data_IF_072942374507
#
_entry.id   IF_072942374507
#
_cell.length_a   1.000
_cell.length_b   1.000
_cell.length_c   1.000
_cell.angle_alpha   90.00
_cell.angle_beta   90.00
_cell.angle_gamma   90.00
#
_symmetry.space_group_name_H-M   'P 1'
#
loop_
_entity.id
_entity.type
_entity.pdbx_description
1 polymer ?
#
# COMPACT_ATOMS: atom_id res chain seq x y z
N UNK A 1 -3.05 3.56 18.06
CA UNK A 1 -2.45 3.20 16.87
C UNK A 1 -1.33 2.81 16.53
N UNK A 2 -1.90 1.45 15.31
CA UNK A 2 -0.55 0.91 14.85
C UNK A 2 0.24 1.27 13.78
N UNK A 3 1.86 1.14 13.69
CA UNK A 3 2.56 1.81 12.82
C UNK A 3 2.64 0.46 11.71
N UNK A 4 2.76 0.81 10.23
CA UNK A 4 3.06 0.10 9.31
C UNK A 4 4.50 0.62 8.50
N UNK A 5 5.06 -0.13 8.04
CA UNK A 5 5.85 0.14 6.73
C UNK A 5 5.44 -0.49 5.78
N UNK A 6 5.57 0.58 4.57
CA UNK A 6 5.42 0.35 3.15
C UNK A 6 6.24 0.39 2.12
N UNK A 7 6.48 -0.07 1.10
CA UNK A 7 7.77 -0.13 0.14
C UNK A 7 6.89 -0.55 -0.90
N UNK A 8 7.49 0.54 -2.29
CA UNK A 8 6.83 -0.36 -3.72
C UNK A 8 8.42 -0.45 -4.07
N UNK A 9 9.58 -0.02 -3.79
CA UNK A 9 11.16 -0.52 -4.25
C UNK A 9 10.98 0.37 -5.24
N UNK A 10 10.90 1.39 -5.44
CA UNK A 10 11.46 2.64 -6.18
C UNK A 10 13.07 2.45 -7.07
N UNK A 11 12.89 1.96 -7.85
CA UNK A 11 14.44 2.42 -8.85
C UNK A 11 14.75 3.26 -10.11
N UNK A 12 15.27 4.02 -10.04
CA UNK A 12 15.35 5.55 -10.88
C UNK A 12 16.34 5.21 -11.90
N UNK A 13 17.30 4.50 -11.69
CA UNK A 13 18.29 3.92 -12.95
C UNK A 13 18.96 2.52 -12.47
N UNK A 14 19.94 2.46 -13.42
CA UNK A 14 20.27 1.61 -13.47
C UNK A 14 21.67 1.22 -12.17
N UNK A 15 22.28 1.66 -11.81
CA UNK A 15 23.42 2.15 -10.53
C UNK A 15 22.89 1.29 -9.16
N UNK A 16 21.78 0.90 -9.21
CA UNK A 16 21.58 0.23 -7.99
C UNK A 16 20.72 -1.25 -8.76
N UNK A 17 21.26 -2.35 -8.31
CA UNK A 17 20.61 -3.56 -8.91
C UNK A 17 19.55 -4.15 -8.21
N UNK A 18 18.71 -4.87 -8.91
CA UNK A 18 17.38 -5.44 -8.28
C UNK A 18 17.95 -6.42 -6.88
N UNK A 19 19.19 -6.65 -6.84
CA UNK A 19 19.50 -7.46 -5.94
C UNK A 19 19.37 -6.82 -4.63
N UNK A 20 20.57 -5.19 -4.93
CA UNK A 20 20.51 -4.65 -3.81
C UNK A 20 19.46 -4.39 -3.21
N UNK A 21 18.18 -3.80 -4.07
CA UNK A 21 16.73 -3.62 -3.30
C UNK A 21 16.02 -4.18 -2.67
N UNK A 22 15.98 -5.90 -3.03
CA UNK A 22 15.34 -6.43 -2.08
C UNK A 22 16.75 -6.91 -0.52
N UNK A 23 17.52 -6.31 -0.60
CA UNK A 23 18.80 -6.18 0.58
C UNK A 23 18.21 -5.05 0.82
N UNK A 24 18.06 -3.97 0.61
CA UNK A 24 17.54 -2.85 1.49
C UNK A 24 16.17 -3.13 1.74
N UNK A 25 14.94 -3.61 1.27
CA UNK A 25 14.16 -4.06 1.63
C UNK A 25 13.87 -4.93 2.79
N UNK A 26 14.90 -5.61 2.80
CA UNK A 26 15.16 -7.04 3.88
C UNK A 26 15.29 -6.13 5.03
N UNK A 27 16.36 -5.11 5.11
CA UNK A 27 17.11 -4.58 5.97
C UNK A 27 15.90 -3.59 6.67
N UNK A 28 15.63 -3.07 5.79
CA UNK A 28 14.24 -1.92 6.25
C UNK A 28 13.21 -2.75 7.28
N UNK A 29 12.55 -3.84 6.47
CA UNK A 29 11.55 -4.88 7.03
C UNK A 29 12.25 -5.18 8.61
N UNK A 30 13.39 -5.61 8.65
CA UNK A 30 13.97 -5.99 10.10
C UNK A 30 14.28 -4.92 10.99
N UNK A 31 14.46 -3.72 10.29
CA UNK A 31 14.37 -2.11 11.43
C UNK A 31 13.07 -2.20 11.93
N UNK A 32 11.98 -1.96 10.91
CA UNK A 32 10.56 -2.00 11.42
C UNK A 32 10.21 -3.28 12.67
N UNK A 33 10.35 -4.32 12.05
CA UNK A 33 10.34 -5.44 12.93
C UNK A 33 10.47 -5.33 14.25
N UNK A 34 12.12 -4.66 14.42
CA UNK A 34 13.33 -4.06 15.56
C UNK A 34 12.45 -3.52 16.30
N UNK A 35 11.75 -2.43 15.70
CA UNK A 35 11.27 -0.87 16.01
C UNK A 35 9.55 -1.05 16.52
N UNK A 36 9.23 -1.98 16.73
CA UNK A 36 7.96 -2.61 16.61
C UNK A 36 6.75 -1.93 15.92
N UNK A 37 7.34 -2.02 14.68
CA UNK A 37 6.03 -1.58 13.67
C UNK A 37 5.02 -3.56 13.67
N UNK A 38 4.02 -3.18 12.95
CA UNK A 38 3.31 -4.57 12.95
C UNK A 38 3.07 -5.15 12.24
N UNK A 39 3.37 -4.42 10.86
CA UNK A 39 2.61 -5.01 9.13
C UNK A 39 4.09 -4.18 8.19
N UNK A 40 4.74 -5.24 7.27
CA UNK A 40 4.97 -4.66 6.73
C UNK A 40 4.32 -5.02 5.05
N UNK A 41 3.72 -3.56 4.23
CA UNK A 41 3.10 -4.29 3.27
C UNK A 41 4.02 -3.62 1.95
N UNK A 42 3.70 -4.67 0.82
CA UNK A 42 4.34 -4.63 -0.42
C UNK A 42 3.33 -4.37 -1.51
N UNK A 43 3.13 -3.65 -2.38
CA UNK A 43 2.45 -3.24 -3.46
C UNK A 43 2.55 -4.86 -4.88
N UNK A 44 1.60 -4.24 -5.53
CA UNK A 44 1.75 -5.50 -6.86
C UNK A 44 1.74 -4.12 -8.25
N UNK A 45 2.76 -4.22 -8.70
CA UNK A 45 2.78 -3.24 -10.25
C UNK A 45 3.81 -4.31 -11.31
N UNK A 46 3.31 -3.64 -12.53
CA UNK A 46 4.31 -4.71 -13.92
C UNK A 46 4.92 -3.90 -14.49
N UNK A 47 5.79 -4.66 -15.14
CA UNK A 47 6.78 -3.54 -16.30
C UNK A 47 7.15 -2.40 -15.86
N UNK A 48 7.40 -2.12 -14.71
CA UNK A 48 8.15 -0.21 -14.12
C UNK A 48 8.58 -0.73 -13.15
N UNK A 49 10.20 0.11 -13.45
CA UNK A 49 11.20 -0.12 -12.89
C UNK A 49 11.26 0.79 -11.21
N UNK A 50 9.87 1.58 -11.64
CA UNK A 50 9.31 2.75 -10.60
C UNK A 50 8.91 2.37 -9.34
N UNK A 51 8.33 0.82 -9.50
CA UNK A 51 7.59 0.15 -8.78
C UNK A 51 7.99 -1.00 -8.80
N UNK A 52 8.93 -1.68 -8.49
CA UNK A 52 9.47 -3.14 -8.88
C UNK A 52 8.70 -4.19 -7.76
N UNK A 53 7.44 -4.21 -8.16
CA UNK A 53 6.97 -5.46 -7.05
C UNK A 53 5.89 -6.74 -8.27
N UNK A 54 6.21 -7.40 -9.27
CA UNK A 54 5.19 -8.20 -9.90
C UNK A 54 4.36 -8.90 -9.37
N UNK A 55 4.81 -9.32 -7.96
CA UNK A 55 4.06 -10.22 -7.52
C UNK A 55 4.70 -10.07 -5.86
N UNK A 56 3.87 -9.49 -5.08
CA UNK A 56 4.03 -9.31 -3.56
C UNK A 56 4.03 -10.65 -2.57
N UNK A 57 3.25 -11.95 -3.17
CA UNK A 57 3.95 -13.60 -2.52
C UNK A 57 4.69 -13.68 -2.52
N UNK A 58 5.87 -13.65 -3.60
CA UNK A 58 7.45 -14.16 -3.43
C UNK A 58 8.07 -13.43 -2.84
N UNK A 59 7.94 -11.77 -2.42
CA UNK A 59 8.37 -11.28 -1.32
C UNK A 59 8.08 -11.16 -0.09
N UNK A 60 6.54 -11.28 -0.18
CA UNK A 60 6.71 -10.77 1.51
C UNK A 60 7.01 -13.19 1.92
N UNK A 61 7.13 -14.05 1.40
CA UNK A 61 7.61 -15.41 1.49
C UNK A 61 9.13 -15.36 2.03
N UNK A 62 9.25 -14.50 0.83
CA UNK A 62 11.30 -13.75 1.08
C UNK A 62 11.13 -13.55 2.87
N UNK A 63 10.53 -12.13 2.72
CA UNK A 63 10.41 -11.58 4.07
C UNK A 63 10.02 -12.56 5.30
N UNK A 64 9.11 -13.84 4.89
CA UNK A 64 8.87 -14.75 6.18
C UNK A 64 9.97 -15.31 6.49
N UNK A 65 11.03 -15.71 5.75
CA UNK A 65 12.17 -16.48 6.27
C UNK A 65 13.28 -15.74 7.22
N UNK A 66 13.01 -14.10 6.89
CA UNK A 66 13.92 -12.94 7.70
C UNK A 66 13.32 -12.95 8.62
N UNK A 67 12.05 -13.16 9.09
CA UNK A 67 11.17 -12.47 10.26
C UNK A 67 10.96 -13.03 11.11
N UNK A 68 10.19 -12.79 12.23
CA UNK A 68 9.79 -13.52 13.55
C UNK A 68 8.43 -13.17 13.68
N UNK A 69 8.25 -12.25 13.44
CA UNK A 69 6.87 -11.54 14.37
C UNK A 69 6.18 -10.00 13.55
N UNK A 70 7.08 -9.68 12.88
CA UNK A 70 6.01 -8.51 11.94
C UNK A 70 4.92 -9.03 10.71
N UNK A 71 3.67 -8.78 10.67
CA UNK A 71 2.88 -9.26 9.64
C UNK A 71 3.33 -8.92 8.10
N UNK A 72 2.91 -9.77 7.11
CA UNK A 72 3.36 -9.58 5.75
C UNK A 72 1.79 -9.08 5.43
N UNK A 73 2.01 -7.84 4.44
CA UNK A 73 0.97 -6.96 4.16
C UNK A 73 1.07 -7.00 2.54
N UNK A 74 0.08 -7.74 1.78
CA UNK A 74 0.15 -7.53 0.05
C UNK A 74 -0.43 -6.10 0.53
N UNK A 75 -0.14 -4.96 -0.26
CA UNK A 75 -0.58 -3.52 -0.38
C UNK A 75 -0.41 -2.64 -1.45
N UNK A 76 -1.05 -3.83 -2.58
CA UNK A 76 -2.06 -4.63 -2.82
C UNK A 76 -1.84 -5.84 -4.24
N UNK A 77 -2.60 -6.49 -3.94
CA UNK A 77 -3.01 -7.56 -5.24
C UNK A 77 -3.44 -7.12 -5.88
N UNK A 78 -3.67 -6.60 -7.37
CA UNK A 78 -4.73 -6.21 -8.56
C UNK A 78 -5.38 -6.87 -8.65
N UNK A 79 -7.33 -6.99 -8.24
CA UNK A 79 -8.00 -7.73 -8.39
C UNK A 79 -7.93 -8.46 -10.16
N UNK A 80 -8.16 -7.80 -11.28
CA UNK A 80 -7.74 -8.25 -12.37
C UNK A 80 -6.97 -8.54 -13.01
N UNK A 81 -5.88 -9.10 -12.14
CA UNK A 81 -4.80 -9.63 -12.76
C UNK A 81 -4.98 -11.35 -12.46
N UNK A 82 -5.62 -11.85 -11.22
CA UNK A 82 -5.33 -12.61 -10.45
C UNK A 82 -7.23 -13.44 -10.61
N UNK A 83 -7.58 -14.63 -10.50
CA UNK A 83 -7.98 -15.53 -11.14
C UNK A 83 -8.11 -15.98 -9.71
N UNK A 84 -9.58 -15.85 -8.97
CA UNK A 84 -9.92 -16.58 -7.19
C UNK A 84 -9.15 -17.62 -6.82
N UNK A 85 -9.57 -18.76 -7.86
CA UNK A 85 -8.51 -19.97 -7.39
C UNK A 85 -6.73 -19.65 -6.67
N UNK A 86 -6.34 -18.90 -7.73
CA UNK A 86 -5.05 -18.93 -7.49
C UNK A 86 -4.84 -17.38 -6.41
N UNK A 87 -5.64 -16.49 -6.36
CA UNK A 87 -5.50 -15.74 -5.07
C UNK A 87 -5.43 -16.19 -3.98
N UNK A 88 -6.62 -17.14 -3.67
CA UNK A 88 -6.86 -18.17 -2.25
C UNK A 88 -6.14 -18.97 -2.08
N UNK A 89 -4.95 -19.69 -2.95
CA UNK A 89 -4.60 -20.67 -2.73
C UNK A 89 -3.00 -20.04 -2.45
N UNK A 90 -2.28 -18.76 -2.97
CA UNK A 90 -0.96 -18.23 -3.07
C UNK A 90 -1.34 -17.46 -1.36
N UNK A 91 -2.62 -16.78 -1.42
CA UNK A 91 -2.58 -15.80 -0.15
C UNK A 91 -2.41 -17.29 0.80
N UNK A 92 -3.53 -18.23 0.97
CA UNK A 92 -3.19 -19.07 1.97
C UNK A 92 -1.80 -19.54 2.12
N UNK A 93 -1.10 -19.72 1.24
CA UNK A 93 -0.26 -20.64 1.03
C UNK A 93 0.79 -19.49 2.17
N UNK A 94 0.79 -18.32 1.75
CA UNK A 94 1.47 -17.06 2.63
C UNK A 94 1.16 -17.32 4.14
N UNK A 95 0.15 -17.43 4.06
CA UNK A 95 0.01 -17.61 5.50
C UNK A 95 -0.08 -18.26 6.17
N UNK A 96 0.05 -19.99 5.48
CA UNK A 96 1.10 -21.22 6.25
C UNK A 96 2.34 -20.83 6.65
N UNK A 97 3.26 -20.60 5.29
CA UNK A 97 4.22 -20.00 5.46
C UNK A 97 5.06 -19.00 6.48
N UNK A 98 4.03 -18.00 6.62
CA UNK A 98 4.47 -17.23 7.89
C UNK A 98 4.01 -17.67 9.20
N UNK A 99 3.22 -18.67 9.81
CA UNK A 99 2.73 -19.28 10.64
C UNK A 99 1.64 -17.98 11.42
N UNK A 100 0.96 -17.78 10.03
CA UNK A 100 -0.34 -16.56 10.36
C UNK A 100 -0.24 -15.81 10.86
N UNK A 101 0.87 -14.86 9.71
CA UNK A 101 1.42 -13.36 9.76
C UNK A 101 0.65 -12.90 8.49
N UNK A 102 0.34 -13.46 7.71
CA UNK A 102 -0.29 -13.22 6.39
C UNK A 102 -1.28 -11.75 6.71
N UNK A 103 -1.17 -10.59 5.67
CA UNK A 103 -2.40 -9.87 5.77
C UNK A 103 -3.23 -9.44 4.15
N UNK A 104 -3.94 -9.44 3.98
CA UNK A 104 -4.04 -9.61 2.50
C UNK A 104 -5.01 -8.40 1.94
N UNK A 105 -4.05 -7.48 1.47
CA UNK A 105 -5.03 -6.41 0.66
C UNK A 105 -5.19 -6.65 -0.86
N UNK A 106 -6.67 -6.02 -0.87
CA UNK A 106 -6.85 -5.80 -2.53
C UNK A 106 -7.10 -5.04 -3.32
N UNK A 107 -7.05 -4.07 -4.12
CA UNK A 107 -7.58 -2.83 -5.16
C UNK A 107 -8.28 -3.15 -6.62
N UNK A 108 -8.61 -2.53 -7.08
CA UNK A 108 -8.98 -2.57 -8.59
C UNK A 108 -8.08 -2.59 -9.69
N UNK A 109 -6.84 -2.03 -9.23
CA UNK A 109 -5.94 -1.57 -10.17
C UNK A 109 -6.23 0.28 -10.38
N UNK A 110 -4.97 0.73 -11.10
CA UNK A 110 -5.20 1.74 -11.60
C UNK A 110 -4.48 2.46 -12.82
N UNK A 111 -3.14 1.85 -13.25
CA UNK A 111 -2.94 2.18 -14.60
C UNK A 111 -2.96 1.51 -15.38
N UNK A 112 -3.49 2.25 -16.52
CA UNK A 112 -4.18 1.70 -18.07
C UNK A 112 -2.63 0.81 -18.15
N UNK A 113 -1.73 1.47 -18.23
CA UNK A 113 -0.59 0.90 -18.92
C UNK A 113 -0.63 -0.85 -18.30
N UNK A 114 -0.42 -0.88 -17.48
CA UNK A 114 -0.91 -2.46 -16.56
C UNK A 114 -2.09 -3.06 -17.67
N UNK A 115 -2.95 -2.35 -17.43
CA UNK A 115 -4.13 -3.44 -18.12
C UNK A 115 -4.44 -3.43 -19.54
N UNK A 116 -3.35 -2.64 -20.36
CA UNK A 116 -3.05 -3.20 -21.90
C UNK A 116 -2.16 -4.37 -22.01
N UNK A 117 -1.73 -4.74 -20.93
CA UNK A 117 -0.58 -5.41 -20.95
C UNK A 117 -0.93 -7.06 -20.35
N UNK A 118 -1.65 -7.20 -19.16
CA UNK A 118 -1.94 -8.14 -18.18
C UNK A 118 -3.50 -8.87 -18.58
N UNK A 119 -4.23 -8.07 -19.26
CA UNK A 119 -5.95 -8.20 -19.04
C UNK A 119 -6.16 -7.54 -20.62
N UNK A 120 -5.69 -7.52 -21.65
CA UNK A 120 -6.33 -7.39 -22.98
C UNK A 120 -6.86 -6.04 -22.81
N UNK A 121 -6.23 -4.96 -22.23
CA UNK A 121 -7.17 -3.71 -22.22
C UNK A 121 -8.28 -3.32 -22.08
N UNK A 122 -8.58 -3.94 -20.82
CA UNK A 122 -9.65 -4.19 -19.88
C UNK A 122 -9.81 -2.42 -19.39
N UNK A 123 -10.69 -1.95 -19.52
CA UNK A 123 -10.67 -0.25 -18.91
C UNK A 123 -9.96 -0.10 -17.05
N UNK A 124 -9.34 0.38 -17.35
CA UNK A 124 -9.21 0.45 -15.61
C UNK A 124 -9.82 0.74 -14.39
N UNK A 125 -11.02 1.60 -15.49
CA UNK A 125 -11.91 1.57 -14.24
C UNK A 125 -12.94 0.87 -14.14
N UNK A 126 -12.77 -0.54 -14.87
CA UNK A 126 -13.98 -1.73 -14.87
C UNK A 126 -13.33 -2.55 -13.78
N UNK A 127 -11.98 -2.33 -13.10
CA UNK A 127 -11.68 -3.12 -12.34
C UNK A 127 -12.05 -3.07 -10.68
N UNK A 128 -13.23 -2.19 -10.53
CA UNK A 128 -13.76 -2.18 -9.66
C UNK A 128 -14.67 -3.59 -9.54
N UNK A 129 -15.26 -4.12 -10.56
CA UNK A 129 -15.89 -4.76 -10.79
C UNK A 129 -15.36 -6.14 -10.51
N UNK A 130 -14.39 -6.50 -11.08
CA UNK A 130 -13.39 -7.54 -10.57
C UNK A 130 -12.69 -7.53 -8.79
N UNK A 131 -12.48 -6.75 -8.07
CA UNK A 131 -12.56 -6.32 -6.98
C UNK A 131 -13.70 -7.20 -6.20
N UNK A 132 -14.91 -6.59 -6.81
CA UNK A 132 -16.71 -6.88 -5.81
C UNK A 132 -16.88 -8.80 -5.83
N UNK A 133 -16.06 -8.91 -7.37
CA UNK A 133 -16.28 -10.44 -7.25
C UNK A 133 -15.67 -11.40 -6.81
N UNK A 134 -13.59 -10.76 -6.53
CA UNK A 134 -12.91 -11.75 -6.43
C UNK A 134 -12.59 -11.30 -4.30
N UNK A 135 -13.43 -10.93 -4.05
CA UNK A 135 -13.44 -10.74 -2.84
C UNK A 135 -13.91 -11.72 -1.95
N UNK A 136 -15.41 -11.66 -2.42
CA UNK A 136 -16.19 -13.10 -2.12
C UNK A 136 -15.81 -14.36 -2.04
N UNK A 137 -15.33 -14.58 -3.67
CA UNK A 137 -14.95 -16.11 -4.26
C UNK A 137 -13.84 -15.89 -3.20
N UNK A 138 -12.51 -15.12 -2.97
CA UNK A 138 -11.53 -16.13 -1.94
C UNK A 138 -12.07 -16.43 -0.33
N UNK A 139 -12.85 -15.42 0.03
CA UNK A 139 -13.35 -15.96 1.13
C UNK A 139 -14.06 -17.59 1.03
N UNK A 140 -14.65 -17.06 0.61
CA UNK A 140 -16.02 -18.91 0.33
C UNK A 140 -14.86 -19.70 -0.07
N UNK A 141 -13.44 -19.93 -1.18
CA UNK A 141 -12.93 -21.11 -1.37
C UNK A 141 -11.78 -21.53 0.16
N UNK A 142 -11.59 -20.06 0.66
CA UNK A 142 -10.93 -20.41 2.41
C UNK A 142 -11.71 -21.46 3.12
N UNK A 143 -12.78 -21.06 2.97
CA UNK A 143 -14.54 -21.22 3.93
C UNK A 143 -14.57 -22.97 3.42
N UNK A 144 -14.07 -23.33 2.09
CA UNK A 144 -14.59 -24.97 2.16
C UNK A 144 -14.99 -24.97 0.32
N UNK A 145 -15.13 -25.96 0.21
CA UNK A 145 -15.98 -26.57 -1.88
C UNK A 145 -16.77 -25.18 -1.97
N UNK A 146 -16.37 -24.61 -2.86
CA UNK A 146 -17.35 -23.82 -3.59
C UNK A 146 -16.96 -24.05 -5.22
N UNK A 147 -18.61 -23.93 -5.92
CA UNK A 147 -18.40 -23.74 -7.27
C UNK A 147 -19.02 -22.38 -7.31
N UNK A 148 -18.41 -21.62 -8.51
CA UNK A 148 -18.82 -20.06 -9.04
C UNK A 148 -19.08 -19.56 -10.21
N UNK A 149 -20.35 -19.27 -10.46
CA UNK A 149 -20.90 -18.78 -11.33
C UNK A 149 -21.03 -16.84 -11.71
N UNK A 150 -20.19 -16.31 -11.36
CA UNK A 150 -20.04 -14.65 -11.70
C UNK A 150 -20.29 -14.20 -13.12
N UNK A 151 -20.45 -12.68 -12.83
CA UNK A 151 -19.65 -12.31 -14.40
C UNK A 151 -18.60 -12.43 -15.13
N UNK A 152 -17.58 -12.61 -14.16
CA UNK A 152 -15.90 -12.35 -14.79
C UNK A 152 -15.92 -13.37 -14.42
N UNK A 153 -16.03 -14.23 -13.27
CA UNK A 153 -14.94 -15.62 -13.87
C UNK A 153 -16.25 -16.70 -13.27
N UNK A 154 -15.83 -18.32 -13.99
CA UNK A 154 -16.97 -19.14 -13.45
C UNK A 154 -16.01 -20.45 -13.64
N UNK A 155 -15.99 -21.32 -12.32
CA UNK A 155 -15.42 -22.32 -12.39
C UNK A 155 -16.28 -23.29 -11.66
N UNK A 156 -15.86 -24.85 -12.13
CA UNK A 156 -16.40 -25.71 -10.90
C UNK A 156 -16.14 -25.73 -9.91
N UNK A 157 -17.00 -26.78 -8.62
CA UNK A 157 -16.85 -26.98 -7.69
C UNK A 157 -15.03 -27.16 -7.20
N UNK A 158 -14.66 -26.19 -6.52
CA UNK A 158 -12.89 -25.99 -6.46
C UNK A 158 -12.85 -25.53 -4.68
N UNK A 159 -11.49 -25.45 -4.11
CA UNK A 159 -11.77 -25.13 -2.86
C UNK A 159 -9.97 -24.82 -2.64
N UNK A 160 -9.69 -23.56 -1.98
CA UNK A 160 -8.20 -23.41 -1.00
C UNK A 160 -7.61 -24.46 -0.69
N UNK A 161 -6.13 -25.04 -1.50
CA UNK A 161 -4.87 -25.72 -0.56
C UNK A 161 -4.29 -25.14 -1.35
N UNK A 162 -3.36 -24.41 -0.09
CA UNK A 162 -3.38 -25.09 1.53
C UNK A 162 -4.67 -24.22 1.85
N UNK A 163 -5.27 -24.48 2.97
CA UNK A 163 -6.46 -23.37 3.75
C UNK A 163 -5.51 -22.66 4.56
N UNK A 164 -5.91 -21.58 4.59
CA UNK A 164 -5.05 -20.52 5.51
C UNK A 164 -5.24 -20.73 7.12
N UNK A 165 -4.22 -20.41 8.12
CA UNK A 165 -4.09 -21.35 9.23
C UNK A 165 -4.99 -20.13 10.52
N UNK A 166 -5.22 -18.60 9.61
CA UNK A 166 -5.64 -17.80 10.46
C UNK A 166 -7.20 -18.04 10.60
N UNK A 167 -8.06 -18.09 11.45
CA UNK A 167 -9.11 -18.02 11.30
C UNK A 167 -10.38 -16.95 12.06
N UNK A 168 -11.89 -16.47 11.40
CA UNK A 168 -11.95 -17.17 10.46
C UNK A 168 -11.29 -17.45 9.17
N UNK A 169 -10.62 -16.18 8.65
CA UNK A 169 -9.51 -16.07 7.34
C UNK A 169 -8.78 -15.27 7.71
N UNK A 170 -6.93 -15.21 6.75
CA UNK A 170 -6.70 -13.82 7.36
C UNK A 170 -7.19 -12.79 7.17
N UNK A 171 -6.72 -11.62 7.76
CA UNK A 171 -7.71 -10.49 7.61
C UNK A 171 -7.33 -9.60 6.20
N UNK A 172 -8.52 -9.30 5.77
CA UNK A 172 -8.78 -8.85 4.36
C UNK A 172 -8.81 -7.50 4.07
N UNK A 173 -8.30 -6.30 3.48
CA UNK A 173 -8.36 -4.96 3.19
C UNK A 173 -8.51 -4.61 1.69
N UNK A 174 -9.21 -3.63 1.75
CA UNK A 174 -9.74 -2.78 0.14
C UNK A 174 -9.13 -1.48 0.37
N UNK A 175 -8.58 -1.42 -0.81
CA UNK A 175 -7.94 0.19 -1.49
C UNK A 175 -8.82 1.36 -1.70
N UNK A 176 -9.61 2.02 -0.79
CA UNK A 176 -10.81 3.14 -0.71
C UNK A 176 -10.11 4.39 -1.09
N UNK A 177 -11.16 5.00 -1.84
CA UNK A 177 -11.39 6.13 -1.97
C UNK A 177 -12.33 7.04 -2.18
N UNK A 178 -13.56 6.23 -3.00
CA UNK A 178 -14.72 7.10 -3.02
C UNK A 178 -15.75 6.06 -2.10
N UNK A 179 -16.99 7.13 -1.97
CA UNK A 179 -18.13 6.45 -0.99
C UNK A 179 -18.70 5.00 -1.14
N UNK A 180 -18.35 4.52 -2.81
CA UNK A 180 -19.40 3.01 -2.89
C UNK A 180 -17.66 1.80 -2.33
N UNK A 181 -16.39 2.64 -2.85
CA UNK A 181 -15.66 1.51 -2.08
C UNK A 181 -15.12 1.78 -0.74
N UNK A 182 -15.61 2.34 0.15
CA UNK A 182 -15.94 2.45 1.19
C UNK A 182 -16.89 1.38 1.93
N UNK A 183 -17.96 1.45 0.67
CA UNK A 183 -19.32 0.81 1.37
C UNK A 183 -19.20 -0.72 1.30
N UNK A 184 -18.53 -0.74 0.34
CA UNK A 184 -17.94 -2.26 -0.28
C UNK A 184 -17.30 -2.99 1.02
N UNK A 185 -16.20 -2.02 0.64
CA UNK A 185 -15.63 -2.98 2.21
C UNK A 185 -15.98 -3.16 3.12
N UNK A 186 -16.60 -2.39 4.06
CA UNK A 186 -16.95 -2.80 5.33
C UNK A 186 -18.09 -3.64 5.03
N UNK A 187 -19.12 -3.45 4.05
CA UNK A 187 -20.51 -4.15 4.02
C UNK A 187 -19.74 -5.95 4.15
N UNK A 188 -18.37 -6.06 3.48
CA UNK A 188 -17.82 -7.68 3.25
C UNK A 188 -16.79 -7.38 4.72
N UNK A 189 -17.01 -7.10 5.24
CA UNK A 189 -15.94 -6.90 6.30
C UNK A 189 -14.48 -6.51 6.68
N UNK A 190 -13.92 -5.93 5.53
CA UNK A 190 -12.81 -5.64 5.10
C UNK A 190 -12.20 -4.29 5.81
N UNK A 191 -11.42 -4.73 6.16
CA UNK A 191 -10.23 -3.37 6.63
C UNK A 191 -10.32 -2.51 5.39
N UNK A 192 -9.80 -1.23 5.50
CA UNK A 192 -9.73 -0.03 4.72
C UNK A 192 -8.37 0.49 4.38
N UNK A 193 -7.73 0.35 3.40
CA UNK A 193 -6.47 1.17 3.37
C UNK A 193 -7.09 2.48 2.59
N UNK A 194 -6.15 3.97 2.89
CA UNK A 194 -6.67 5.13 2.38
C UNK A 194 -5.63 5.66 1.78
N UNK A 195 -5.14 6.29 0.73
CA UNK A 195 -3.92 7.38 0.81
C UNK A 195 -4.47 8.65 0.16
N UNK A 196 -3.87 9.68 1.12
CA UNK A 196 -4.51 11.35 1.01
C UNK A 196 -4.00 11.33 -0.64
N UNK A 197 -2.90 10.87 -0.95
CA UNK A 197 -1.79 11.29 -1.94
C UNK A 197 -1.20 12.72 -1.92
N UNK A 198 -0.91 13.81 -2.54
CA UNK A 198 -0.40 14.96 -2.97
C UNK A 198 -1.34 15.75 -1.95
N UNK A 199 -2.50 15.32 -1.40
CA UNK A 199 -3.50 16.15 -0.44
C UNK A 199 -3.03 15.77 0.84
N UNK A 200 -3.77 17.14 1.68
CA UNK A 200 -3.43 17.56 2.89
C UNK A 200 -3.97 16.79 4.02
N UNK A 201 -4.17 17.08 5.32
CA UNK A 201 -4.71 16.64 6.27
C UNK A 201 -6.25 16.30 6.42
N UNK A 202 -6.67 17.35 5.29
CA UNK A 202 -8.34 17.59 5.20
C UNK A 202 -9.03 16.31 4.39
N UNK A 203 -7.94 16.01 3.00
CA UNK A 203 -8.54 14.37 2.97
C UNK A 203 -8.50 13.16 3.78
N UNK A 204 -7.59 12.90 4.71
CA UNK A 204 -7.63 12.00 5.72
C UNK A 204 -8.69 12.14 6.36
N UNK A 205 -9.53 13.37 6.63
CA UNK A 205 -10.80 13.79 7.63
C UNK A 205 -11.67 13.23 6.88
N UNK A 206 -11.64 13.67 5.42
CA UNK A 206 -12.56 13.13 4.03
C UNK A 206 -12.96 12.08 4.14
N UNK A 207 -11.91 11.30 3.94
CA UNK A 207 -11.56 9.63 3.76
C UNK A 207 -12.12 8.92 4.76
N UNK A 208 -12.00 9.44 6.09
CA UNK A 208 -12.42 8.98 7.23
C UNK A 208 -14.15 9.45 7.12
N UNK A 209 -14.11 10.41 7.47
CA UNK A 209 -15.88 10.73 7.19
C UNK A 209 -16.72 9.29 6.18
N UNK A 210 -16.06 9.23 5.09
CA UNK A 210 -16.16 8.22 4.13
C UNK A 210 -15.96 6.88 5.13
N UNK A 211 -15.49 6.38 5.17
CA UNK A 211 -15.32 5.24 6.42
C UNK A 211 -16.25 4.91 7.57
N UNK A 212 -16.87 6.52 8.13
CA UNK A 212 -17.76 6.33 9.34
C UNK A 212 -18.63 5.81 8.79
N UNK A 213 -19.22 6.96 7.53
CA UNK A 213 -20.67 6.67 7.25
C UNK A 213 -20.60 5.12 6.54
N UNK A 214 -19.74 4.94 6.05
CA UNK A 214 -19.58 2.97 5.39
C UNK A 214 -20.36 2.15 6.62
N UNK A 215 -19.58 2.46 7.92
CA UNK A 215 -19.52 1.74 9.43
C UNK A 215 -21.42 1.75 9.46
N UNK A 216 -21.51 3.09 9.94
CA UNK A 216 -23.31 3.84 10.07
C UNK A 216 -24.01 2.97 9.29
N UNK A 217 -24.11 2.66 7.86
CA UNK A 217 -24.62 1.91 7.00
C UNK A 217 -24.51 0.84 7.10
N UNK A 218 -23.73 -0.02 7.71
CA UNK A 218 -23.68 -1.45 8.15
C UNK A 218 -23.54 -1.78 9.42
N UNK A 219 -24.61 -1.76 10.62
CA UNK A 219 -24.09 -1.69 11.94
C UNK A 219 -24.06 -2.88 12.38
N UNK A 220 -24.63 -3.84 11.40
CA UNK A 220 -24.61 -5.56 11.25
C UNK A 220 -23.01 -5.93 11.57
N UNK A 221 -22.12 -5.52 11.08
CA UNK A 221 -20.68 -5.92 10.70
C UNK A 221 -19.95 -5.06 11.91
N UNK A 222 -19.19 -6.12 12.20
CA UNK A 222 -18.06 -5.42 13.14
C UNK A 222 -17.17 -4.27 12.45
N UNK A 223 -17.17 -3.32 13.37
CA UNK A 223 -16.15 -2.12 12.77
C UNK A 223 -14.75 -2.39 12.42
N UNK A 224 -14.46 -2.54 11.07
CA UNK A 224 -13.37 -2.62 10.57
C UNK A 224 -12.31 -1.56 10.85
N UNK A 225 -10.86 -1.91 10.57
CA UNK A 225 -9.75 -0.89 10.79
C UNK A 225 -9.74 0.07 9.24
N UNK A 226 -8.96 1.36 9.89
CA UNK A 226 -8.45 1.84 8.93
C UNK A 226 -7.65 2.02 8.91
N UNK A 227 -6.67 2.44 7.98
CA UNK A 227 -5.35 2.55 7.61
C UNK A 227 -5.01 3.51 6.73
N UNK A 228 -4.30 4.86 7.24
CA UNK A 228 -3.44 6.32 6.37
C UNK A 228 -2.30 5.89 5.81
N UNK A 229 -2.35 5.43 4.28
CA UNK A 229 -0.74 5.21 3.89
C UNK A 229 -0.33 7.12 3.04
N UNK A 230 1.17 7.30 3.96
CA UNK A 230 1.76 8.47 3.46
C UNK A 230 2.77 8.56 3.17
N UNK A 231 3.77 9.14 2.06
CA UNK A 231 5.04 8.86 2.19
C UNK A 231 5.60 10.34 3.00
N UNK A 232 6.66 9.51 3.65
CA UNK A 232 7.02 9.55 5.34
C UNK A 232 8.31 10.00 5.08
N UNK A 233 9.15 10.96 6.03
CA UNK A 233 10.14 11.24 6.18
C UNK A 233 10.61 12.15 7.64
N UNK A 234 11.16 11.43 8.37
CA UNK A 234 11.51 11.89 9.69
C UNK A 234 12.76 12.64 9.16
N UNK A 235 13.34 13.81 9.97
CA UNK A 235 14.46 14.56 9.94
C UNK A 235 14.91 15.19 11.19
N UNK A 236 16.42 14.90 11.46
CA UNK A 236 16.77 15.79 12.90
C UNK A 236 16.06 17.21 12.99
N UNK A 237 16.17 17.36 14.24
CA UNK A 237 15.81 18.92 14.28
C UNK A 237 16.62 20.10 14.35
N UNK A 238 18.15 19.67 13.99
CA UNK A 238 19.19 20.54 14.05
C UNK A 238 19.36 20.57 12.49
N UNK A 239 18.76 20.07 11.51
CA UNK A 239 18.56 19.93 10.40
C UNK A 239 17.51 20.58 9.71
N UNK A 240 17.17 22.11 9.83
CA UNK A 240 16.40 22.80 9.12
C UNK A 240 16.21 22.65 7.83
N UNK A 241 16.70 22.21 7.11
CA UNK A 241 16.67 22.14 5.41
C UNK A 241 16.31 20.35 4.85
N UNK A 242 16.47 20.01 5.99
CA UNK A 242 16.28 17.93 6.30
C UNK A 242 14.71 17.70 5.24
N UNK A 243 13.78 18.56 5.41
CA UNK A 243 12.57 18.18 4.63
C UNK A 243 13.07 18.68 3.55
N UNK A 244 13.72 19.50 2.61
CA UNK A 244 13.55 19.73 1.45
C UNK A 244 14.08 18.47 0.21
N UNK A 245 14.84 17.97 0.62
CA UNK A 245 15.23 16.77 -0.18
C UNK A 245 14.36 15.68 -0.25
N UNK A 246 13.70 15.55 0.85
CA UNK A 246 12.71 14.25 0.79
C UNK A 246 11.30 15.34 -0.48
N UNK A 247 11.29 16.20 -0.20
CA UNK A 247 10.05 16.90 -0.86
C UNK A 247 10.12 16.93 -2.66
N UNK A 248 11.54 16.99 -2.94
CA UNK A 248 12.11 17.30 -4.16
C UNK A 248 11.68 16.08 -4.51
N UNK A 249 12.70 14.58 -3.83
CA UNK A 249 11.88 13.37 -4.37
C UNK A 249 10.96 12.57 -4.40
N UNK A 250 9.56 13.52 -3.51
CA UNK A 250 8.63 13.38 -3.33
C UNK A 250 7.73 14.06 -4.77
N UNK A 251 8.33 15.02 -5.23
CA UNK A 251 7.76 15.75 -6.49
C UNK A 251 8.19 14.89 -7.64
N UNK A 252 9.44 14.48 -7.79
CA UNK A 252 10.47 13.15 -8.74
C UNK A 252 9.04 12.15 -8.61
N UNK A 253 9.04 11.75 -7.54
CA UNK A 253 7.59 10.33 -7.46
C UNK A 253 6.42 10.94 -8.38
N UNK A 254 5.85 11.91 -8.36
CA UNK A 254 4.43 12.30 -8.34
C UNK A 254 4.48 12.62 -9.93
N UNK A 255 5.79 12.85 -10.39
CA UNK A 255 5.56 13.44 -11.42
C UNK A 255 5.73 12.36 -12.38
N UNK A 256 6.88 11.29 -12.14
CA UNK A 256 6.73 9.73 -12.53
C UNK A 256 5.37 8.81 -12.18
N UNK A 257 4.66 9.38 -11.17
CA UNK A 257 3.54 8.68 -11.44
C UNK A 257 2.36 9.16 -12.31
N UNK A 258 2.51 10.46 -13.00
CA UNK A 258 1.85 11.41 -13.80
C UNK A 258 2.11 10.48 -14.78
N UNK A 259 3.12 10.40 -14.72
CA UNK A 259 3.70 9.84 -16.63
C UNK A 259 3.56 8.52 -16.64
N UNK A 260 3.21 7.44 -16.05
CA UNK A 260 2.84 6.44 -16.36
C UNK A 260 1.40 6.38 -16.01
N UNK A 261 0.97 7.30 -15.18
CA UNK A 261 -1.19 7.33 -15.05
C UNK A 261 -1.35 7.54 -16.61
N UNK A 262 -0.52 8.65 -17.13
CA UNK A 262 -0.77 9.30 -18.57
C UNK A 262 -0.82 8.29 -19.48
N UNK A 263 -0.42 7.17 -19.63
CA UNK A 263 -0.02 5.79 -20.54
C UNK A 263 -0.06 6.70 -21.74
N UNK A 264 1.09 7.91 -21.98
CA UNK A 264 1.55 8.58 -23.51
C UNK A 264 2.81 8.23 -24.21
N UNK A 265 3.56 8.18 -23.19
CA UNK A 265 4.93 7.41 -23.69
C UNK A 265 5.51 6.13 -23.21
N UNK A 266 6.17 5.60 -24.12
CA UNK A 266 6.61 4.28 -24.38
C UNK A 266 7.76 4.32 -23.47
N UNK A 267 7.71 3.40 -22.17
CA UNK A 267 9.03 3.32 -21.97
C UNK A 267 10.33 2.24 -22.12
N UNK A 268 11.23 2.24 -21.97
CA UNK A 268 12.49 2.05 -22.48
C UNK A 268 13.19 0.93 -20.95
N UNK A 269 13.40 -0.32 -20.99
CA UNK A 269 13.57 -1.04 -19.76
C UNK A 269 13.06 -1.05 -18.92
N UNK A 270 11.47 -0.74 -19.02
CA UNK A 270 11.02 -0.69 -17.75
C UNK A 270 11.32 0.92 -16.84
N UNK A 271 11.54 1.49 -17.63
CA UNK A 271 12.06 3.48 -16.96
C UNK A 271 10.99 4.28 -18.00
N UNK A 272 10.45 4.79 -17.39
CA UNK A 272 9.72 6.24 -18.03
C UNK A 272 10.72 7.57 -17.28
N UNK A 273 10.59 8.24 -18.22
CA UNK A 273 10.85 9.86 -17.72
C UNK A 273 10.28 10.59 -17.06
N UNK A 274 10.22 11.17 -16.17
CA UNK A 274 8.88 11.79 -15.56
C UNK A 274 8.15 13.36 -15.90
N UNK A 275 6.90 13.14 -15.81
CA UNK A 275 6.49 14.12 -16.58
C UNK A 275 7.56 15.56 -16.13
N UNK A 276 7.84 16.57 -17.69
CA UNK A 276 8.05 17.56 -16.74
C UNK A 276 7.88 18.76 -15.88
N UNK A 277 8.65 19.56 -15.64
CA UNK A 277 8.54 20.28 -13.95
C UNK A 277 7.47 21.68 -14.72
N UNK A 278 7.26 21.97 -15.95
CA UNK A 278 6.33 22.85 -16.53
C UNK A 278 5.17 22.37 -16.76
N UNK A 279 4.54 21.48 -16.74
CA UNK A 279 3.53 20.74 -16.33
C UNK A 279 2.38 20.95 -14.88
N UNK A 280 3.47 21.30 -14.21
CA UNK A 280 3.42 21.95 -12.91
C UNK A 280 3.37 22.69 -12.25
N UNK A 281 4.08 23.68 -12.61
CA UNK A 281 4.03 25.26 -12.77
C UNK A 281 2.57 25.68 -12.23
N UNK A 282 1.81 25.31 -12.71
CA UNK A 282 0.41 25.84 -12.29
C UNK A 282 -0.14 25.23 -11.25
N UNK A 283 0.06 24.50 -10.73
CA UNK A 283 -0.45 23.45 -10.07
C UNK A 283 0.66 23.41 -8.43
N UNK A 284 -0.13 24.40 -7.73
CA UNK A 284 0.50 24.72 -6.21
C UNK A 284 0.38 23.40 -5.11
N UNK A 285 0.06 22.59 -5.44
CA UNK A 285 -0.06 21.40 -4.26
C UNK A 285 1.17 20.43 -5.05
N UNK A 286 2.31 20.46 -6.06
CA UNK A 286 3.41 20.38 -6.04
C UNK A 286 4.73 21.02 -5.94
N UNK A 287 4.29 21.95 -5.67
CA UNK A 287 5.40 23.33 -4.78
C UNK A 287 6.01 22.25 -3.35
N UNK A 288 7.47 22.41 -3.15
CA UNK A 288 8.17 21.92 -2.52
C UNK A 288 7.25 22.38 -1.34
N UNK A 289 7.23 23.68 -0.73
CA UNK A 289 6.82 24.13 0.61
C UNK A 289 5.08 23.28 0.93
N UNK A 290 4.40 23.55 -0.47
CA UNK A 290 2.95 21.88 -0.59
C UNK A 290 3.28 20.58 -0.06
N UNK A 291 4.61 20.11 -0.76
CA UNK A 291 4.43 18.78 -0.40
C UNK A 291 5.47 18.32 1.40
N UNK A 292 5.94 19.15 1.25
CA UNK A 292 6.56 19.19 2.84
C UNK A 292 4.67 19.55 3.73
N UNK A 293 4.19 20.41 3.83
CA UNK A 293 2.90 20.78 4.60
C UNK A 293 2.37 19.04 4.42
N UNK A 294 1.89 18.52 3.01
CA UNK A 294 0.46 17.59 2.78
C UNK A 294 1.14 16.36 3.05
N UNK A 295 2.46 15.76 2.34
CA UNK A 295 3.55 14.48 3.06
C UNK A 295 3.75 14.81 4.81
N UNK A 296 4.14 13.09 4.85
CA UNK A 296 4.37 13.26 7.01
C UNK A 296 6.02 13.19 6.36
N UNK A 297 6.61 14.68 6.26
CA UNK A 297 7.58 15.50 6.26
C UNK A 297 7.78 16.35 7.28
N UNK A 298 8.93 16.08 8.57
CA UNK A 298 8.96 17.06 10.28
C UNK A 298 10.04 16.55 11.07
N UNK A 299 10.38 17.18 11.99
CA UNK A 299 11.01 16.75 13.13
C UNK A 299 9.87 15.53 14.07
N UNK A 300 10.67 14.35 14.94
CA UNK A 300 9.92 13.67 15.26
C UNK A 300 8.74 14.45 16.08
N UNK A 301 9.08 15.64 16.68
CA UNK A 301 7.61 16.41 17.19
C UNK A 301 6.53 16.92 16.27
N UNK A 302 6.91 17.45 15.07
CA UNK A 302 5.76 18.02 13.92
C UNK A 302 4.96 16.34 13.78
N UNK A 303 5.79 15.54 13.46
CA UNK A 303 5.10 14.19 12.86
C UNK A 303 4.48 13.77 13.97
N UNK A 304 4.95 13.49 15.64
CA UNK A 304 3.59 13.03 16.56
C UNK A 304 2.58 13.94 16.76
N UNK A 305 2.56 15.45 16.44
CA UNK A 305 1.41 15.90 16.74
C UNK A 305 0.78 15.86 15.57
N UNK A 306 1.05 15.53 14.52
CA UNK A 306 -0.05 15.29 12.93
C UNK A 306 -0.36 13.68 13.46
N UNK A 307 0.21 12.89 13.94
CA UNK A 307 -0.39 11.35 14.23
C UNK A 307 -1.02 11.47 15.36
N UNK A 308 -1.31 12.24 16.74
CA UNK A 308 -1.81 12.67 17.02
C UNK A 308 -3.18 12.73 17.06
N UNK A 309 -3.41 13.74 15.90
CA UNK A 309 -4.56 13.89 15.24
C UNK A 309 -5.06 13.08 14.62
N UNK A 310 -4.27 12.41 13.85
CA UNK A 310 -4.76 11.01 13.61
C UNK A 310 -5.16 9.83 14.21
N UNK A 311 -4.80 9.75 15.21
CA UNK A 311 -5.61 9.53 16.88
C UNK A 311 -6.50 9.38 16.68
N UNK A 312 -6.49 10.83 17.77
CA UNK A 312 -7.70 11.78 17.76
C UNK A 312 -8.73 11.36 16.61
N UNK A 313 -9.03 11.56 15.49
CA UNK A 313 -9.71 11.07 14.42
C UNK A 313 -10.27 9.55 14.51
N UNK A 314 -9.61 8.87 15.25
CA UNK A 314 -9.88 7.24 14.97
C UNK A 314 -8.96 6.50 13.69
N UNK A 315 -8.00 7.21 13.53
CA UNK A 315 -7.44 6.05 12.38
C UNK A 315 -6.31 5.20 13.21
N UNK A 316 -6.90 3.70 13.03
CA UNK A 316 -6.31 2.91 13.47
C UNK A 316 -4.99 2.30 13.47
N UNK A 317 -4.06 2.82 12.46
CA UNK A 317 -2.65 2.21 11.63
C UNK A 317 -2.97 3.44 10.79
N UNK A 318 -1.15 3.68 11.36
CA UNK A 318 -0.44 4.72 10.30
C UNK A 318 0.73 4.11 9.45
N UNK A 319 0.63 3.91 8.14
CA UNK A 319 1.65 3.57 6.94
C UNK A 319 2.56 3.95 6.71
N UNK A 320 3.78 4.19 7.32
CA UNK A 320 5.21 4.99 7.05
C UNK A 320 5.41 4.45 5.86
N UNK A 321 5.22 5.25 4.72
CA UNK A 321 5.48 5.21 3.02
C UNK A 321 6.82 5.68 2.96
N UNK A 322 8.14 4.52 2.77
CA UNK A 322 9.29 4.83 2.41
C UNK A 322 9.70 5.50 0.98
N UNK A 323 9.36 5.23 0.25
CA UNK A 323 9.52 5.15 -1.04
C UNK A 323 8.94 6.69 -1.82
N UNK A 324 10.36 7.50 -1.54
CA UNK A 324 10.26 9.48 -1.69
C UNK A 324 11.78 9.55 -2.49
N UNK A 325 12.33 8.69 -3.47
CA UNK A 325 13.14 8.82 -4.38
C UNK A 325 14.34 9.56 -3.50
N UNK A 326 14.70 8.74 -2.61
CA UNK A 326 15.74 9.33 -1.79
C UNK A 326 16.98 7.97 -1.45
N UNK A 327 18.25 8.16 -1.35
CA UNK A 327 19.03 7.18 -1.31
C UNK A 327 18.27 6.31 -0.05
N UNK A 328 19.23 4.91 -0.55
CA UNK A 328 18.98 3.91 0.78
C UNK A 328 18.86 4.75 2.13
N UNK A 329 20.10 5.15 2.38
CA UNK A 329 20.88 5.49 3.81
C UNK A 329 20.04 6.31 3.85
N UNK A 330 19.18 7.42 3.74
CA UNK A 330 18.37 8.70 4.02
C UNK A 330 17.04 7.92 4.61
N UNK A 331 16.51 6.94 3.82
CA UNK A 331 15.10 5.98 4.44
C UNK A 331 15.66 5.59 5.47
N UNK A 332 16.75 4.94 5.50
CA UNK A 332 17.03 3.96 6.77
C UNK A 332 17.34 5.26 7.97
N UNK A 333 17.68 6.29 8.13
CA UNK A 333 18.03 7.18 8.96
C UNK A 333 16.36 7.75 9.12
N UNK A 334 15.60 8.10 8.60
CA UNK A 334 14.43 8.55 8.23
C UNK A 334 13.53 7.93 9.30
N UNK A 335 13.68 5.58 9.46
CA UNK A 335 13.02 5.51 9.70
C UNK A 335 13.47 5.25 11.11
N UNK A 336 14.63 5.02 11.32
CA UNK A 336 15.57 4.97 12.94
C UNK A 336 15.01 6.20 13.62
N UNK A 337 14.99 7.36 12.74
CA UNK A 337 14.56 8.59 14.02
C UNK A 337 12.73 8.32 14.32
N UNK A 338 12.19 8.06 13.28
CA UNK A 338 10.58 7.25 13.67
C UNK A 338 10.35 6.40 14.85
N UNK A 339 11.41 5.39 14.73
CA UNK A 339 11.47 4.38 15.82
C UNK A 339 11.88 4.63 16.89
N UNK A 340 12.74 5.79 17.15
CA UNK A 340 13.22 5.91 17.88
C UNK A 340 12.69 7.12 19.10
N UNK A 341 12.14 8.03 18.48
CA UNK A 341 11.62 9.37 18.86
C UNK A 341 9.60 9.04 18.60
N UNK A 342 9.51 9.26 17.39
CA UNK A 342 8.14 9.20 16.85
C UNK A 342 7.00 7.96 18.05
N UNK A 343 7.65 6.59 17.14
CA UNK A 343 7.05 5.26 18.13
C UNK A 343 6.98 5.54 19.44
N UNK A 344 7.37 5.99 20.26
CA UNK A 344 7.70 5.82 21.96
C UNK A 344 6.26 6.53 22.48
N UNK A 345 6.38 7.82 21.28
CA UNK A 345 4.86 8.89 22.04
C UNK A 345 3.66 8.38 22.20
N UNK A 346 3.65 6.43 21.86
CA UNK A 346 1.89 6.22 21.39
C UNK A 346 1.59 4.86 21.83
N UNK A 347 3.16 4.48 22.94
CA UNK A 347 3.07 3.21 23.22
C UNK A 347 2.53 3.28 24.83
#
# INVERSE_FOLDING_TARGET
MRFSLFAHMERWDDQVSHRQLFENLAELTLMAEAGGFSTIWIGEHHSMEYTISPSPMPLLAYLAGKTTSIRLGAGTIIAPFWHPIRAAGECALLDVISDGRAEIGLARGAYQFEFDRMVGGLPATDGGKHLRELVPAVRKLWQGDYAHNGEIWQFPTSTSVPKPIQQPTPPMWVAARDPDSHDFAVREGCNVMVTPLMKGDEEVVDLKRKFDTAVSNHPEVERPEIMVLRHTHVHAAEDPDGWRQAAEGISKFYRTFDAWFGNKTTPVDGFLDPSPESKFESRPEFELESLHRTAMIGTPEEVIERLRAYQALGIDEFSFWCDNSLPHEEKRKSLELFIKEVIPAFQ
#
